data_IF_174027309332
#
_entry.id   IF_174027309332
#
_cell.length_a   1.000
_cell.length_b   1.000
_cell.length_c   1.000
_cell.angle_alpha   90.00
_cell.angle_beta   90.00
_cell.angle_gamma   90.00
#
_symmetry.space_group_name_H-M   'P 1'
#
loop_
_entity.id
_entity.type
_entity.pdbx_description
1 polymer ?
#
# COMPACT_ATOMS: atom_id res chain seq x y z
N UNK A 1 40.47 42.01 39.61
CA UNK A 1 39.96 40.95 38.53
C UNK A 1 38.63 41.25 37.88
N UNK A 2 38.91 41.12 36.65
CA UNK A 2 37.91 42.32 35.68
C UNK A 2 36.82 41.80 35.50
N UNK A 3 35.41 42.99 36.04
CA UNK A 3 34.18 42.51 36.22
C UNK A 3 33.33 42.35 34.73
N UNK A 4 34.36 42.77 33.92
CA UNK A 4 33.94 42.72 32.51
C UNK A 4 33.83 40.91 31.55
N UNK A 5 35.16 40.43 32.21
CA UNK A 5 35.16 39.36 32.27
C UNK A 5 34.16 38.35 32.19
N UNK A 6 33.19 38.34 33.92
CA UNK A 6 32.64 37.42 34.55
C UNK A 6 31.56 37.85 33.34
N UNK A 7 30.88 39.16 32.99
CA UNK A 7 29.48 39.70 32.46
C UNK A 7 29.91 38.58 30.93
N UNK A 8 31.33 38.64 30.31
CA UNK A 8 30.78 38.16 29.20
C UNK A 8 30.92 36.54 29.07
N UNK A 9 31.40 35.68 30.54
CA UNK A 9 31.24 34.44 30.85
C UNK A 9 29.58 34.23 31.08
N UNK A 10 29.24 34.84 32.18
CA UNK A 10 27.69 35.30 32.01
C UNK A 10 26.63 34.82 30.81
N UNK A 11 27.12 36.06 29.50
CA UNK A 11 26.26 36.55 28.74
C UNK A 11 26.54 34.87 27.65
N UNK A 12 27.86 34.08 27.72
CA UNK A 12 28.09 33.24 27.19
C UNK A 12 27.33 31.38 27.48
N UNK A 13 27.25 31.31 28.82
CA UNK A 13 26.81 30.62 29.14
C UNK A 13 24.89 30.75 28.78
N UNK A 14 24.68 31.67 29.18
CA UNK A 14 23.06 32.06 28.61
C UNK A 14 22.68 31.71 26.90
N UNK A 15 23.72 32.03 26.45
CA UNK A 15 23.61 31.32 25.10
C UNK A 15 23.69 30.31 24.83
N UNK A 16 24.62 29.55 25.35
CA UNK A 16 24.93 27.71 25.45
C UNK A 16 23.45 27.24 25.99
N UNK A 17 22.79 27.90 26.79
CA UNK A 17 21.71 27.56 27.26
C UNK A 17 20.30 27.80 26.62
N UNK A 18 20.59 28.85 25.83
CA UNK A 18 19.54 29.38 24.41
C UNK A 18 19.75 28.10 23.40
N UNK A 19 21.08 27.99 23.22
CA UNK A 19 21.19 26.92 21.88
C UNK A 19 20.76 25.28 22.45
N UNK A 20 20.92 25.09 23.49
CA UNK A 20 20.77 23.80 23.57
C UNK A 20 19.42 23.18 24.10
N UNK A 21 18.34 24.42 24.53
CA UNK A 21 16.79 24.66 24.50
C UNK A 21 16.77 24.68 22.95
N UNK A 22 17.10 25.83 21.84
CA UNK A 22 16.82 25.57 20.73
C UNK A 22 16.79 23.58 20.19
N UNK A 23 17.67 23.55 20.10
CA UNK A 23 18.95 21.97 20.10
C UNK A 23 17.09 21.06 20.10
N UNK A 24 16.79 20.64 21.49
CA UNK A 24 16.28 19.91 22.09
C UNK A 24 14.47 20.14 21.39
N UNK A 25 14.15 21.45 20.59
CA UNK A 25 12.95 21.73 20.44
C UNK A 25 12.84 21.07 18.41
N UNK A 26 14.26 21.47 18.09
CA UNK A 26 14.33 20.95 16.68
C UNK A 26 13.95 19.60 16.41
N UNK A 27 15.37 18.84 17.25
CA UNK A 27 14.95 17.52 17.64
C UNK A 27 13.45 17.11 18.16
N UNK A 28 12.35 17.55 18.82
CA UNK A 28 11.19 17.02 19.00
C UNK A 28 10.81 17.50 17.40
N UNK A 29 10.83 18.73 17.24
CA UNK A 29 9.84 18.67 16.01
C UNK A 29 10.54 18.08 14.34
N UNK A 30 11.51 17.31 14.49
CA UNK A 30 11.68 16.44 13.64
C UNK A 30 10.99 14.91 14.21
N UNK A 31 11.34 14.43 15.40
CA UNK A 31 10.52 13.09 15.21
C UNK A 31 8.94 13.16 15.41
N UNK A 32 8.39 14.29 15.35
CA UNK A 32 6.94 15.42 15.08
C UNK A 32 6.64 14.54 13.79
N UNK A 33 7.75 15.11 12.34
CA UNK A 33 7.78 15.20 11.06
C UNK A 33 7.70 13.70 10.70
N UNK A 34 8.62 13.01 11.37
CA UNK A 34 9.00 11.60 10.78
C UNK A 34 7.83 10.75 11.17
N UNK A 35 7.23 11.03 12.44
CA UNK A 35 6.29 10.19 12.66
C UNK A 35 4.92 10.38 11.93
N UNK A 36 4.64 11.69 11.30
CA UNK A 36 3.28 12.23 10.40
C UNK A 36 3.88 11.57 9.07
N UNK A 37 4.96 11.85 8.84
CA UNK A 37 5.41 10.96 7.12
C UNK A 37 5.33 9.16 7.41
N UNK A 38 5.78 8.80 8.40
CA UNK A 38 5.23 7.70 8.40
C UNK A 38 3.79 6.91 8.41
N UNK A 39 2.83 7.83 9.13
CA UNK A 39 1.76 7.68 9.18
C UNK A 39 0.90 7.96 8.24
N UNK A 40 1.29 9.03 6.93
CA UNK A 40 1.23 9.74 5.81
C UNK A 40 1.81 9.03 4.50
N UNK A 41 2.41 7.50 4.89
CA UNK A 41 2.91 6.43 4.28
C UNK A 41 1.32 5.57 3.95
N UNK A 42 0.66 6.34 3.11
CA UNK A 42 0.05 4.85 2.98
C UNK A 42 0.45 3.77 1.84
N UNK A 43 -0.33 2.75 2.45
CA UNK A 43 0.53 1.46 1.83
C UNK A 43 0.52 1.52 0.29
N UNK A 44 1.32 0.75 -0.35
CA UNK A 44 1.47 0.96 -1.69
C UNK A 44 0.46 -0.07 -2.59
N UNK A 45 -0.19 0.32 -3.74
CA UNK A 45 -1.22 -0.70 -4.57
C UNK A 45 -0.36 -2.00 -4.62
N UNK A 46 0.93 -1.86 -4.39
CA UNK A 46 1.76 -3.40 -4.42
C UNK A 46 1.31 -4.21 -2.46
N UNK A 47 1.11 -3.64 -1.48
CA UNK A 47 0.83 -3.93 -0.46
C UNK A 47 -0.26 -4.39 0.17
N UNK A 48 -1.40 -3.18 -0.90
CA UNK A 48 -2.81 -3.69 -0.66
C UNK A 48 -3.60 -4.61 -1.52
N UNK A 49 -3.11 -4.90 -2.70
CA UNK A 49 -3.20 -6.10 -4.02
C UNK A 49 -2.53 -7.45 -3.32
N UNK A 50 -1.88 -7.66 -2.64
CA UNK A 50 -1.11 -8.65 -1.68
C UNK A 50 -1.74 -8.79 -0.31
N UNK A 51 -2.63 -8.19 0.75
CA UNK A 51 -2.89 -8.47 1.38
C UNK A 51 -4.75 -8.27 0.86
N UNK A 52 -5.04 -8.34 0.21
CA UNK A 52 -6.73 -8.78 -0.43
C UNK A 52 -6.26 -9.54 -1.31
N UNK A 53 -5.43 -10.07 -1.69
CA UNK A 53 -5.05 -11.53 -2.22
C UNK A 53 -4.85 -13.17 -0.98
N UNK A 54 -3.49 -12.35 -0.12
CA UNK A 54 -3.46 -13.27 1.09
C UNK A 54 -4.34 -13.65 2.08
N UNK A 55 -5.19 -12.45 2.29
CA UNK A 55 -6.26 -12.67 3.41
C UNK A 55 -7.61 -12.52 3.93
N UNK A 56 -7.98 -10.90 3.03
CA UNK A 56 -9.32 -10.52 3.14
C UNK A 56 -10.15 -10.97 2.85
N UNK A 57 -10.06 -11.67 1.70
CA UNK A 57 -11.84 -12.74 1.11
C UNK A 57 -12.06 -14.15 1.02
N UNK A 58 -10.74 -14.90 1.56
CA UNK A 58 -11.15 -16.06 2.10
C UNK A 58 -11.55 -16.07 3.31
N UNK A 59 -11.65 -15.28 4.63
CA UNK A 59 -11.97 -14.50 5.24
C UNK A 59 -13.34 -14.47 4.93
N UNK A 60 -14.06 -13.25 4.00
CA UNK A 60 -15.37 -13.25 4.18
C UNK A 60 -16.10 -13.63 3.15
N UNK A 61 -15.71 -14.60 2.28
CA UNK A 61 -16.50 -15.36 1.33
C UNK A 61 -16.24 -17.09 2.01
N UNK A 62 -15.26 -17.56 2.77
CA UNK A 62 -14.91 -18.93 3.45
C UNK A 62 -14.27 -19.66 2.13
N UNK A 63 -14.37 -20.61 2.19
CA UNK A 63 -13.55 -21.82 1.22
C UNK A 63 -14.27 -21.70 -0.01
N UNK A 64 -15.05 -20.93 -0.75
CA UNK A 64 -15.33 -20.57 -1.76
C UNK A 64 -14.35 -19.57 -2.54
N UNK A 65 -13.51 -18.53 -2.10
CA UNK A 65 -12.64 -17.68 -2.56
C UNK A 65 -11.90 -18.39 -3.48
N UNK A 66 -10.92 -19.35 -2.96
CA UNK A 66 -9.96 -20.09 -3.60
C UNK A 66 -10.35 -20.91 -5.20
N UNK A 67 -11.68 -21.13 -5.17
CA UNK A 67 -12.26 -22.12 -6.01
C UNK A 67 -12.66 -21.19 -7.11
N UNK A 68 -13.09 -19.40 -6.58
CA UNK A 68 -13.77 -18.57 -7.47
C UNK A 68 -13.44 -18.43 -9.43
N UNK A 69 -12.06 -18.57 -9.30
CA UNK A 69 -11.57 -18.34 -10.46
C UNK A 69 -12.21 -19.63 -11.62
N UNK A 70 -11.91 -20.88 -11.26
CA UNK A 70 -12.28 -22.12 -12.15
C UNK A 70 -13.52 -21.73 -12.18
N UNK A 71 -14.41 -21.53 -11.20
CA UNK A 71 -15.88 -21.67 -11.14
C UNK A 71 -16.59 -20.76 -12.49
N UNK A 72 -15.93 -18.96 -12.14
CA UNK A 72 -16.17 -18.24 -13.33
C UNK A 72 -16.03 -18.85 -14.81
N UNK A 73 -14.51 -19.26 -14.83
CA UNK A 73 -14.18 -19.88 -16.13
C UNK A 73 -14.84 -21.03 -16.43
N UNK A 74 -15.34 -22.11 -15.69
CA UNK A 74 -16.63 -23.10 -16.04
C UNK A 74 -18.15 -22.55 -16.43
N UNK A 75 -18.47 -21.22 -15.96
CA UNK A 75 -19.75 -20.66 -16.11
C UNK A 75 -19.68 -19.87 -17.79
N UNK A 76 -18.30 -18.95 -18.20
CA UNK A 76 -17.56 -18.48 -19.75
C UNK A 76 -18.24 -19.86 -20.45
N UNK A 77 -17.33 -20.84 -19.94
CA UNK A 77 -17.27 -21.83 -21.07
C UNK A 77 -18.76 -21.93 -21.38
N UNK A 78 -19.59 -22.35 -20.17
CA UNK A 78 -20.75 -22.86 -21.02
C UNK A 78 -21.35 -21.44 -21.53
N UNK A 79 -21.42 -20.76 -21.33
CA UNK A 79 -22.08 -19.40 -21.66
C UNK A 79 -21.51 -19.33 -23.30
N UNK A 80 -20.05 -19.37 -23.67
CA UNK A 80 -20.28 -18.63 -25.01
C UNK A 80 -19.38 -20.35 -25.80
N UNK A 81 -19.85 -21.76 -25.49
CA UNK A 81 -19.69 -23.14 -25.81
C UNK A 81 -17.93 -22.92 -26.14
N UNK A 82 -17.09 -22.56 -25.72
CA UNK A 82 -15.79 -22.91 -25.46
C UNK A 82 -14.91 -22.91 -24.23
N UNK A 83 -14.03 -23.78 -24.20
CA UNK A 83 -13.32 -23.77 -22.89
C UNK A 83 -12.51 -22.81 -22.39
N UNK A 84 -12.15 -22.30 -21.17
CA UNK A 84 -11.64 -21.45 -20.71
C UNK A 84 -10.76 -22.06 -19.81
N UNK A 85 -9.91 -21.50 -19.29
CA UNK A 85 -8.91 -21.80 -17.94
C UNK A 85 -9.35 -20.97 -16.46
N UNK A 86 -8.90 -21.13 -15.76
CA UNK A 86 -8.89 -20.37 -14.20
C UNK A 86 -7.94 -18.75 -14.93
N UNK A 87 -6.51 -19.32 -15.28
CA UNK A 87 -6.07 -18.17 -15.84
C UNK A 87 -6.83 -17.41 -17.03
N UNK A 88 -7.43 -17.62 -17.73
CA UNK A 88 -8.20 -16.93 -18.81
C UNK A 88 -9.38 -15.79 -18.10
N UNK A 89 -9.98 -16.46 -17.25
CA UNK A 89 -10.43 -15.90 -16.22
C UNK A 89 -10.56 -14.65 -15.39
N UNK A 90 -9.02 -15.05 -14.47
CA UNK A 90 -8.24 -14.16 -14.17
C UNK A 90 -7.77 -12.55 -15.31
N UNK A 91 -7.70 -13.30 -16.33
CA UNK A 91 -6.96 -12.52 -17.18
C UNK A 91 -7.80 -11.30 -17.82
N UNK A 92 -9.21 -11.92 -17.93
CA UNK A 92 -10.41 -11.31 -18.43
C UNK A 92 -11.33 -10.39 -17.49
N UNK A 93 -10.39 -10.43 -16.03
CA UNK A 93 -11.23 -9.58 -14.79
C UNK A 93 -10.12 -8.68 -14.92
N UNK A 94 -8.91 -8.72 -15.14
CA UNK A 94 -7.97 -7.55 -15.20
C UNK A 94 -8.18 -6.70 -16.60
N UNK A 95 -8.54 -6.91 -17.25
CA UNK A 95 -9.88 -6.12 -18.86
C UNK A 95 -10.62 -5.65 -18.46
N UNK A 96 -11.84 -6.21 -17.32
CA UNK A 96 -12.67 -5.56 -16.83
C UNK A 96 -12.32 -4.40 -15.85
N UNK A 97 -11.21 -4.50 -15.25
CA UNK A 97 -10.45 -3.50 -14.22
C UNK A 97 -10.23 -1.90 -15.31
N UNK A 98 -9.59 -2.60 -15.96
CA UNK A 98 -9.24 -1.36 -16.75
C UNK A 98 -10.28 -0.99 -18.20
N UNK A 99 -11.11 -1.26 -18.06
CA UNK A 99 -12.74 -0.82 -18.86
C UNK A 99 -13.02 -0.42 -17.94
N UNK A 100 -13.20 -0.43 -16.79
CA UNK A 100 -14.03 0.72 -15.40
C UNK A 100 -12.97 1.65 -15.20
N UNK A 101 -11.77 1.30 -15.22
CA UNK A 101 -10.56 2.88 -15.20
C UNK A 101 -10.71 3.91 -16.38
N UNK A 102 -10.93 3.25 -17.51
CA UNK A 102 -11.33 3.96 -18.48
C UNK A 102 -12.76 4.76 -18.65
N UNK A 103 -13.81 4.57 -18.06
CA UNK A 103 -15.21 5.39 -17.64
C UNK A 103 -14.41 6.26 -16.19
N UNK A 104 -14.24 5.64 -15.26
CA UNK A 104 -14.19 6.09 -14.27
C UNK A 104 -13.11 5.72 -13.29
N UNK A 105 -11.90 6.50 -13.41
CA UNK A 105 -11.00 6.44 -12.28
C UNK A 105 -11.22 5.97 -10.94
N UNK A 106 -10.50 5.08 -10.74
CA UNK A 106 -10.56 4.61 -8.91
C UNK A 106 -9.21 4.01 -8.83
N UNK A 107 -8.79 4.09 -7.35
CA UNK A 107 -7.81 3.68 -7.04
C UNK A 107 -7.98 1.94 -6.91
N UNK A 108 -8.90 1.82 -6.72
CA UNK A 108 -9.32 -0.30 -6.30
C UNK A 108 -9.63 -0.53 -7.92
N UNK A 109 -9.44 0.08 -8.71
CA UNK A 109 -9.35 -0.81 -10.18
C UNK A 109 -7.90 -1.13 -10.43
N UNK A 110 -6.97 -0.19 -9.68
CA UNK A 110 -5.56 -0.47 -10.06
C UNK A 110 -4.96 -2.10 -9.29
N UNK A 111 -5.56 -1.50 -8.10
CA UNK A 111 -5.09 -2.86 -7.08
C UNK A 111 -5.67 -3.84 -7.04
N UNK A 112 -7.28 -3.84 -7.56
CA UNK A 112 -7.86 -5.21 -7.89
C UNK A 112 -7.58 -5.54 -9.35
N UNK A 113 -6.88 -4.58 -9.98
CA UNK A 113 -6.29 -5.72 -11.74
C UNK A 113 -5.37 -6.32 -11.17
N UNK A 114 -3.67 -5.66 -10.45
CA UNK A 114 -3.08 -6.57 -9.39
C UNK A 114 -3.45 -7.65 -9.28
N UNK A 115 -4.69 -7.69 -8.13
CA UNK A 115 -4.90 -8.80 -7.96
C UNK A 115 -5.11 -9.79 -8.42
N UNK A 116 -5.99 -9.95 -9.47
CA UNK A 116 -6.39 -10.46 -10.96
C UNK A 116 -4.72 -11.26 -11.36
N UNK A 117 -4.15 -9.62 -10.89
CA UNK A 117 -2.72 -10.81 -11.81
C UNK A 117 -1.82 -11.68 -10.86
N UNK A 118 -2.14 -11.27 -10.00
CA UNK A 118 -1.36 -12.32 -8.82
C UNK A 118 -2.02 -13.52 -9.08
N UNK A 119 -3.67 -14.04 -8.71
CA UNK A 119 -4.49 -14.66 -8.96
C UNK A 119 -4.22 -15.43 -10.50
N UNK A 120 -3.87 -15.16 -11.50
CA UNK A 120 -3.56 -15.54 -12.95
C UNK A 120 -1.97 -16.34 -12.71
N UNK A 121 -1.04 -15.39 -11.98
CA UNK A 121 0.86 -16.29 -11.95
C UNK A 121 0.06 -17.23 -11.08
N UNK A 122 -0.48 -17.49 -10.03
CA UNK A 122 -1.04 -18.97 -9.17
C UNK A 122 -1.82 -19.79 -10.00
N UNK A 123 -2.49 -19.68 -11.33
CA UNK A 123 -3.30 -20.75 -11.71
C UNK A 123 -1.80 -21.42 -12.79
N UNK A 124 -1.99 -22.87 -12.16
CA UNK A 124 -1.47 -24.14 -13.27
C UNK A 124 -1.99 -23.97 -14.57
N UNK A 125 -1.25 -23.44 -15.34
CA UNK A 125 -1.17 -23.67 -16.45
C UNK A 125 -0.35 -25.18 -17.03
N UNK A 126 -1.96 -25.95 -17.20
CA UNK A 126 -1.35 -27.34 -18.06
C UNK A 126 -0.94 -27.22 -19.23
N UNK A 127 0.40 -26.53 -19.40
CA UNK A 127 0.81 -26.35 -20.86
C UNK A 127 1.31 -28.13 -21.56
#
# INVERSE_FOLDING_TARGET
MDDTSEVKLSSSIARVHELSRAITRLEQELSAKERTVSEQKSASILDEAASIVAGSRATEYGEGAENSLPRIAAYWSTYLGRELSARDAANMMVLLKMARESHKPKRDNHTDAIGYMLLAEQCEDKL
#
